data_IF_073018609070
#
_entry.id   IF_073018609070
#
_cell.length_a   1.000
_cell.length_b   1.000
_cell.length_c   1.000
_cell.angle_alpha   90.00
_cell.angle_beta   90.00
_cell.angle_gamma   90.00
#
_symmetry.space_group_name_H-M   'P 1'
#
loop_
_entity.id
_entity.type
_entity.pdbx_description
1 polymer ?
#
# COMPACT_ATOMS: atom_id res chain seq x y z
N UNK A 1 46.89 -65.58 35.88
CA UNK A 1 47.13 -66.57 34.01
C UNK A 1 46.52 -65.40 33.80
N UNK A 2 47.29 -65.30 32.43
CA UNK A 2 46.23 -64.95 31.25
C UNK A 2 46.05 -63.12 31.42
N UNK A 3 46.90 -61.97 31.09
CA UNK A 3 47.10 -61.48 29.83
C UNK A 3 46.57 -61.45 28.67
N UNK A 4 45.58 -60.51 28.26
CA UNK A 4 45.59 -59.89 27.52
C UNK A 4 45.57 -57.42 27.32
N UNK A 5 46.62 -57.71 26.88
CA UNK A 5 46.68 -56.59 25.86
C UNK A 5 45.33 -56.43 25.19
N UNK A 6 45.43 -54.81 25.09
CA UNK A 6 44.79 -54.43 23.53
C UNK A 6 44.27 -52.98 23.68
N UNK A 7 44.68 -52.15 22.92
CA UNK A 7 44.47 -51.73 21.98
C UNK A 7 43.96 -49.84 22.58
N UNK A 8 45.05 -48.71 22.58
CA UNK A 8 44.82 -47.53 22.11
C UNK A 8 44.38 -47.40 21.35
N UNK A 9 42.93 -46.80 21.04
CA UNK A 9 41.89 -46.40 19.83
C UNK A 9 41.96 -44.95 19.63
N UNK A 10 42.85 -43.84 19.50
CA UNK A 10 43.19 -43.13 19.00
C UNK A 10 42.00 -41.91 18.07
N UNK A 11 41.11 -41.26 19.12
CA UNK A 11 40.04 -40.96 18.67
C UNK A 11 40.36 -39.60 17.75
N UNK A 12 40.54 -39.34 16.60
CA UNK A 12 41.21 -38.33 16.07
C UNK A 12 39.90 -36.93 16.17
N UNK A 13 39.96 -36.36 16.67
CA UNK A 13 38.89 -35.24 16.98
C UNK A 13 39.04 -34.35 15.42
N UNK A 14 38.38 -34.77 14.70
CA UNK A 14 38.00 -33.50 13.75
C UNK A 14 37.77 -32.72 13.78
N UNK A 15 38.59 -31.93 14.20
CA UNK A 15 38.05 -30.10 14.17
C UNK A 15 37.62 -29.12 13.34
N UNK A 16 36.48 -29.52 12.95
CA UNK A 16 35.26 -28.86 11.56
C UNK A 16 35.68 -27.47 11.72
N UNK A 17 36.80 -26.60 11.15
CA UNK A 17 37.09 -25.46 11.00
C UNK A 17 35.55 -25.10 10.01
N UNK A 18 34.87 -24.65 11.01
CA UNK A 18 33.62 -24.03 9.63
C UNK A 18 34.04 -23.05 9.44
N UNK A 19 33.74 -22.15 8.48
CA UNK A 19 33.96 -21.23 7.63
C UNK A 19 33.02 -19.60 8.38
N UNK A 20 32.99 -18.88 9.01
CA UNK A 20 31.79 -17.89 9.39
C UNK A 20 32.63 -17.40 7.92
N UNK A 21 30.63 -17.31 7.31
CA UNK A 21 30.48 -16.75 6.32
C UNK A 21 30.25 -14.92 6.75
N UNK A 22 30.95 -14.66 6.62
CA UNK A 22 30.77 -13.36 7.03
C UNK A 22 28.99 -12.66 5.98
N UNK A 23 28.37 -12.85 6.84
CA UNK A 23 27.03 -11.98 6.12
C UNK A 23 27.67 -10.78 5.87
N UNK A 24 27.86 -10.24 4.65
CA UNK A 24 27.54 -8.96 4.21
C UNK A 24 26.55 -8.50 4.09
N UNK A 25 26.24 -7.82 5.44
CA UNK A 25 25.08 -6.60 5.54
C UNK A 25 25.22 -5.95 4.20
N UNK A 26 24.06 -6.33 3.32
CA UNK A 26 23.62 -5.62 2.15
C UNK A 26 23.23 -4.31 2.59
N UNK A 27 23.79 -3.27 3.27
CA UNK A 27 23.60 -1.88 2.72
C UNK A 27 22.67 -1.64 1.44
N UNK A 28 21.07 -2.07 1.77
CA UNK A 28 20.00 -1.42 1.54
C UNK A 28 20.51 -0.14 1.50
N UNK A 29 21.13 0.47 0.03
CA UNK A 29 20.99 2.07 0.58
C UNK A 29 19.76 2.49 0.29
N UNK A 30 19.16 3.46 1.04
CA UNK A 30 17.89 3.95 0.77
C UNK A 30 18.07 4.68 -0.01
N UNK A 31 17.42 4.07 -1.77
CA UNK A 31 17.24 5.49 -2.73
C UNK A 31 16.02 6.32 -2.35
N UNK A 32 16.30 7.30 -1.57
CA UNK A 32 15.87 8.48 -1.58
C UNK A 32 15.84 9.15 -2.63
N UNK A 33 15.31 8.38 -3.87
CA UNK A 33 14.70 9.46 -4.81
C UNK A 33 14.20 9.83 -4.92
N UNK A 34 14.00 10.76 -5.41
CA UNK A 34 12.94 12.49 -5.09
C UNK A 34 11.65 12.15 -5.59
N UNK A 35 10.18 12.48 -4.65
CA UNK A 35 9.09 11.92 -4.95
C UNK A 35 9.06 12.33 -7.04
N UNK A 36 8.74 10.97 -7.53
CA UNK A 36 8.26 11.78 -9.20
C UNK A 36 7.02 12.26 -9.28
N UNK A 37 7.12 13.01 -9.74
CA UNK A 37 5.98 13.98 -9.86
C UNK A 37 5.54 13.56 -11.92
N UNK A 38 4.48 13.42 -11.81
CA UNK A 38 3.77 13.54 -13.10
C UNK A 38 2.00 13.86 -13.20
N UNK A 39 1.99 14.55 -14.33
CA UNK A 39 0.77 14.64 -15.12
C UNK A 39 0.05 13.41 -15.40
N UNK A 40 -1.11 13.21 -14.42
CA UNK A 40 -1.88 12.21 -14.86
C UNK A 40 -3.26 12.18 -14.82
N UNK A 41 -3.70 11.48 -15.61
CA UNK A 41 -5.58 10.98 -15.11
C UNK A 41 -5.49 9.65 -14.29
N UNK A 42 -6.22 9.30 -13.30
CA UNK A 42 -6.70 8.13 -12.90
C UNK A 42 -8.14 7.81 -12.37
N UNK A 43 -8.61 6.57 -12.54
CA UNK A 43 -9.80 6.38 -12.45
C UNK A 43 -9.88 5.64 -11.46
N UNK A 44 -11.16 5.53 -10.55
CA UNK A 44 -11.34 5.01 -9.17
C UNK A 44 -12.36 5.00 -8.48
N UNK A 45 -12.78 4.20 -7.48
CA UNK A 45 -13.70 4.77 -6.46
C UNK A 45 -13.47 5.73 -5.25
N UNK A 46 -14.15 7.04 -5.09
CA UNK A 46 -13.99 7.47 -4.12
C UNK A 46 -14.90 7.09 -2.67
N UNK A 47 -13.70 6.88 -1.98
CA UNK A 47 -13.82 6.03 -0.51
C UNK A 47 -13.01 6.54 0.61
N UNK A 48 -13.42 5.81 1.63
CA UNK A 48 -12.80 6.00 3.32
C UNK A 48 -11.25 4.95 2.68
N UNK A 49 -10.42 5.89 3.18
CA UNK A 49 -9.33 5.03 3.30
C UNK A 49 -9.08 3.67 3.80
N UNK A 50 -10.19 3.54 4.97
CA UNK A 50 -9.49 2.46 6.45
C UNK A 50 -10.60 0.79 5.84
N UNK A 51 -11.56 1.26 4.72
CA UNK A 51 -11.80 -0.19 4.03
C UNK A 51 -11.22 -1.08 3.42
N UNK A 52 -10.55 -0.13 2.28
CA UNK A 52 -9.40 -0.98 1.47
C UNK A 52 -8.07 -1.70 1.86
N UNK A 53 -8.21 -0.82 3.22
CA UNK A 53 -6.52 -1.46 3.52
C UNK A 53 -6.95 -2.36 4.23
N UNK A 54 -8.16 -2.26 5.15
CA UNK A 54 -8.42 -3.19 6.35
C UNK A 54 -8.97 -4.72 5.97
N UNK A 55 -9.74 -4.84 5.06
CA UNK A 55 -10.96 -5.71 4.13
C UNK A 55 -10.70 -5.87 2.73
N UNK A 56 -10.39 -6.93 2.39
CA UNK A 56 -10.12 -7.72 1.15
C UNK A 56 -10.59 -7.21 0.34
N UNK A 57 -12.45 -7.62 0.71
CA UNK A 57 -13.69 -7.25 -0.25
C UNK A 57 -13.97 -6.22 -0.73
N UNK A 58 -12.85 -4.82 0.09
CA UNK A 58 -13.44 -3.66 -0.24
C UNK A 58 -12.56 -3.30 -1.26
N UNK A 59 -12.82 -3.52 -2.67
CA UNK A 59 -11.92 -3.16 -3.98
C UNK A 59 -12.39 -1.71 -4.38
N UNK A 60 -11.90 -1.34 -5.21
CA UNK A 60 -12.31 -0.31 -6.34
C UNK A 60 -13.68 -0.52 -7.05
N UNK A 61 -14.46 -1.69 -7.10
CA UNK A 61 -15.62 -1.67 -7.38
C UNK A 61 -16.86 -2.28 -6.26
N UNK A 62 -16.52 -2.44 -5.16
CA UNK A 62 -17.34 -3.69 -3.99
C UNK A 62 -17.01 -2.90 -3.04
N UNK A 63 -18.19 -2.45 -2.44
CA UNK A 63 -18.23 -1.53 -1.28
C UNK A 63 -19.67 -1.82 -0.44
N UNK A 64 -19.74 -1.81 0.79
CA UNK A 64 -21.11 -1.19 1.23
C UNK A 64 -20.78 -0.05 1.71
N UNK A 65 -21.98 1.19 1.18
CA UNK A 65 -22.66 2.31 1.28
C UNK A 65 -22.93 2.43 2.66
N UNK A 66 -23.25 1.79 3.36
CA UNK A 66 -23.46 1.95 5.17
C UNK A 66 -22.54 1.87 5.80
N UNK A 67 -21.47 1.40 5.54
CA UNK A 67 -19.99 1.36 6.17
C UNK A 67 -19.12 2.47 5.56
N UNK A 68 -19.14 2.89 4.55
CA UNK A 68 -18.38 3.81 4.29
C UNK A 68 -19.46 5.44 4.25
N UNK A 69 -20.54 5.38 4.47
CA UNK A 69 -21.30 6.97 5.08
C UNK A 69 -21.01 6.91 6.65
N UNK A 70 -20.48 5.53 6.99
CA UNK A 70 -20.56 5.57 8.97
C UNK A 70 -18.65 6.38 8.48
N UNK A 71 -17.78 5.78 8.06
CA UNK A 71 -16.75 5.79 7.79
C UNK A 71 -16.07 7.60 7.78
N UNK A 72 -17.40 8.16 6.55
CA UNK A 72 -16.68 9.26 6.05
C UNK A 72 -17.51 10.14 7.24
N UNK A 73 -18.76 9.92 7.81
CA UNK A 73 -18.80 10.81 8.86
C UNK A 73 -18.16 10.88 10.07
N UNK A 74 -17.56 9.79 10.17
CA UNK A 74 -16.66 9.73 12.07
C UNK A 74 -15.57 10.38 11.12
N UNK A 75 -15.17 11.07 9.97
CA UNK A 75 -13.90 11.79 9.65
C UNK A 75 -12.69 11.15 8.76
N UNK A 76 -13.12 9.84 8.28
CA UNK A 76 -11.84 9.18 7.77
C UNK A 76 -11.49 9.32 6.90
N UNK A 77 -9.78 9.74 6.46
CA UNK A 77 -10.10 10.46 5.03
C UNK A 77 -10.42 9.39 3.87
N UNK A 78 -10.41 10.46 2.85
CA UNK A 78 -11.16 10.19 1.57
C UNK A 78 -9.91 9.96 0.33
N UNK A 79 -10.10 8.96 0.11
CA UNK A 79 -8.85 8.25 -1.24
C UNK A 79 -9.66 7.49 -1.97
N UNK A 80 -9.02 7.82 -3.49
CA UNK A 80 -9.09 6.78 -4.41
C UNK A 80 -8.48 5.69 -4.92
N UNK A 81 -8.80 4.35 -4.52
CA UNK A 81 -8.51 3.24 -5.04
C UNK A 81 -9.29 2.68 -6.57
N UNK A 82 -7.64 2.67 -7.44
CA UNK A 82 -7.82 2.71 -8.41
C UNK A 82 -8.28 0.75 -8.70
N UNK A 83 -8.71 0.23 -10.25
CA UNK A 83 -9.27 -1.09 -10.28
C UNK A 83 -7.69 -2.48 -10.27
N UNK A 84 -6.67 -1.77 -10.10
CA UNK A 84 -4.81 -2.09 -10.40
C UNK A 84 -4.65 -2.44 -9.31
N UNK A 85 -5.77 -1.79 -8.01
CA UNK A 85 -5.13 -2.20 -6.19
C UNK A 85 -4.38 -0.69 -5.67
N UNK A 86 -4.11 0.14 -6.85
CA UNK A 86 -3.45 1.50 -6.64
C UNK A 86 -3.91 2.39 -5.62
N UNK A 87 -3.67 2.99 -4.38
CA UNK A 87 -4.42 3.41 -3.76
C UNK A 87 -3.70 5.33 -3.86
N UNK A 88 -4.52 6.04 -4.18
CA UNK A 88 -4.43 7.97 -4.58
C UNK A 88 -4.66 8.31 -2.80
N UNK A 89 -4.23 9.08 -2.26
CA UNK A 89 -4.10 9.79 -1.32
C UNK A 89 -4.81 11.60 -1.92
N UNK A 90 -5.54 11.87 -2.33
CA UNK A 90 -5.41 13.22 -2.37
C UNK A 90 -5.09 14.94 -1.61
N UNK A 91 -4.07 15.28 -2.19
CA UNK A 91 -3.30 16.25 -1.77
C UNK A 91 -3.83 17.56 -2.40
N UNK A 92 -3.26 18.55 -1.56
CA UNK A 92 -3.22 20.05 -2.27
C UNK A 92 -1.85 20.14 -3.19
N UNK A 93 -2.07 21.08 -3.98
CA UNK A 93 -0.83 21.40 -5.08
C UNK A 93 -0.04 22.60 -4.16
N UNK A 94 -0.12 22.64 -3.36
CA UNK A 94 1.37 23.95 -2.71
C UNK A 94 0.52 23.15 -1.14
N UNK A 95 1.60 23.58 -0.56
CA UNK A 95 2.28 23.51 1.16
C UNK A 95 1.57 25.02 1.53
N UNK A 96 0.90 24.70 2.70
CA UNK A 96 1.12 23.64 3.76
C UNK A 96 -0.38 22.88 3.05
N UNK A 97 0.00 21.84 3.03
CA UNK A 97 -1.33 20.63 2.60
C UNK A 97 -2.81 20.96 3.34
N UNK A 98 -4.08 20.77 2.94
CA UNK A 98 -4.99 21.36 3.23
C UNK A 98 -6.01 20.43 3.08
N UNK A 99 -7.23 20.06 3.96
CA UNK A 99 -8.42 18.85 3.74
C UNK A 99 -8.93 18.81 2.52
N UNK A 100 -8.57 17.96 1.85
CA UNK A 100 -8.97 17.39 0.36
C UNK A 100 -10.71 17.26 0.18
N UNK A 101 -11.45 16.98 1.59
CA UNK A 101 -12.56 16.46 1.75
C UNK A 101 -13.58 16.82 1.25
N UNK A 102 -13.64 18.05 1.51
CA UNK A 102 -15.02 18.85 0.60
C UNK A 102 -15.03 18.76 -1.10
N UNK A 103 -13.17 18.89 -1.50
CA UNK A 103 -13.57 18.48 -2.90
C UNK A 103 -14.24 17.08 -3.04
N UNK A 104 -13.73 15.90 -2.43
CA UNK A 104 -14.37 14.38 -2.68
C UNK A 104 -15.56 13.95 -2.27
N UNK A 105 -16.39 14.71 -1.05
CA UNK A 105 -17.57 14.61 -0.29
C UNK A 105 -19.02 14.28 -1.26
N UNK A 106 -18.66 15.11 -2.75
CA UNK A 106 -19.94 14.95 -3.67
C UNK A 106 -19.98 13.52 -4.80
N UNK A 107 -18.42 13.21 -4.43
CA UNK A 107 -18.17 11.85 -5.14
C UNK A 107 -18.82 10.88 -4.15
N UNK A 108 -18.94 10.69 -3.19
CA UNK A 108 -18.64 9.65 -1.94
C UNK A 108 -19.07 8.75 -2.55
N UNK A 109 -18.63 7.36 -3.06
CA UNK A 109 -19.67 5.82 -3.24
C UNK A 109 -19.31 6.07 -4.57
N UNK A 110 -19.26 6.64 -5.33
CA UNK A 110 -19.11 6.87 -6.94
C UNK A 110 -17.83 6.75 -7.87
N UNK A 111 -17.88 6.15 -8.78
CA UNK A 111 -16.61 6.22 -9.42
C UNK A 111 -16.05 7.39 -10.61
N UNK A 112 -14.99 8.00 -10.18
CA UNK A 112 -14.69 8.78 -10.92
C UNK A 112 -13.09 8.99 -11.57
N UNK A 113 -13.24 10.01 -12.76
CA UNK A 113 -11.76 10.42 -13.08
C UNK A 113 -11.31 11.88 -12.54
N UNK A 114 -10.53 11.46 -12.21
CA UNK A 114 -9.34 12.48 -11.53
C UNK A 114 -8.39 12.92 -11.97
N UNK A 115 -8.28 14.04 -12.79
CA UNK A 115 -6.78 14.19 -13.40
C UNK A 115 -6.22 15.09 -12.44
N UNK A 116 -4.83 15.67 -12.40
CA UNK A 116 -3.95 15.88 -11.77
C UNK A 116 -2.87 15.99 -11.44
N UNK A 117 -1.87 16.53 -11.04
CA UNK A 117 -0.37 16.21 -10.69
C UNK A 117 -0.30 15.18 -9.32
N UNK A 118 -0.05 13.81 -9.89
CA UNK A 118 0.19 12.32 -9.23
C UNK A 118 1.48 12.37 -8.86
N UNK A 119 1.93 12.30 -7.23
CA UNK A 119 3.32 11.93 -6.89
C UNK A 119 3.53 10.78 -6.25
N UNK A 120 4.51 10.46 -6.44
CA UNK A 120 5.07 8.79 -6.16
C UNK A 120 6.34 8.83 -5.41
N UNK A 121 5.96 8.13 -3.83
CA UNK A 121 7.31 7.58 -3.30
C UNK A 121 7.63 6.43 -2.32
N UNK A 122 8.32 5.51 -2.70
CA UNK A 122 8.35 4.33 -1.82
C UNK A 122 7.00 3.56 -1.65
N UNK A 123 6.19 3.32 -2.68
CA UNK A 123 4.72 2.80 -2.87
C UNK A 123 3.98 3.65 -2.22
N UNK A 124 3.55 4.64 -2.14
CA UNK A 124 2.69 5.86 -2.05
C UNK A 124 2.53 6.82 -2.87
N UNK A 125 1.04 6.53 -3.29
CA UNK A 125 0.13 7.52 -4.28
C UNK A 125 -0.12 8.83 -3.70
N UNK A 126 -0.32 10.01 -4.26
CA UNK A 126 -1.00 10.81 -3.90
C UNK A 126 -1.28 11.66 -5.26
N UNK A 127 -2.67 12.44 -4.88
CA UNK A 127 -2.83 13.26 -6.18
C UNK A 127 -3.45 14.78 -5.74
N UNK A 128 -2.49 15.78 -7.12
CA UNK A 128 -3.51 16.67 -6.48
C UNK A 128 -3.90 17.17 -7.32
N UNK A 129 -5.49 17.26 -6.71
CA UNK A 129 -6.71 16.59 -8.22
C UNK A 129 -6.49 17.90 -8.83
N UNK A 130 -6.92 18.75 -9.46
CA UNK A 130 -7.24 19.76 -10.54
C UNK A 130 -8.53 19.58 -11.02
N UNK A 131 -8.98 18.00 -11.75
CA UNK A 131 -10.37 17.67 -12.37
C UNK A 131 -10.51 16.58 -11.84
N UNK A 132 -12.25 16.74 -11.49
CA UNK A 132 -12.79 15.45 -11.18
C UNK A 132 -14.46 15.72 -11.10
N UNK A 133 -14.80 14.28 -12.71
CA UNK A 133 -15.79 14.10 -12.76
C UNK A 133 -16.16 12.65 -12.54
N UNK A 134 -17.89 12.38 -12.00
CA UNK A 134 -18.10 11.12 -11.99
C UNK A 134 -18.30 10.51 -13.64
N UNK A 135 -17.89 9.25 -13.51
CA UNK A 135 -17.57 7.90 -14.58
C UNK A 135 -18.80 7.28 -14.55
N UNK A 136 -19.42 7.83 -15.76
CA UNK A 136 -21.39 7.06 -15.24
C UNK A 136 -20.81 5.80 -16.58
N UNK A 137 -21.38 4.37 -15.79
CA UNK A 137 -21.09 3.30 -16.23
C UNK A 137 -21.02 2.32 -16.28
N UNK A 138 -20.02 2.52 -15.19
CA UNK A 138 -19.20 1.46 -14.28
C UNK A 138 -20.11 0.61 -13.39
N UNK A 139 -20.27 -0.52 -13.38
CA UNK A 139 -20.83 -1.34 -12.68
C UNK A 139 -20.19 -1.39 -11.14
N UNK A 140 -20.74 -1.23 -10.32
CA UNK A 140 -20.60 -1.07 -8.18
C UNK A 140 -21.31 -2.63 -7.94
N UNK A 141 -20.16 -3.26 -7.47
CA UNK A 141 -21.03 -3.97 -6.21
C UNK A 141 -21.41 -3.56 -5.21
N UNK A 142 -22.52 -3.26 -4.49
CA UNK A 142 -23.02 -2.23 -3.59
C UNK A 142 -23.79 -3.63 -2.74
N UNK A 143 -23.50 -4.09 -1.61
CA UNK A 143 -24.25 -4.54 -0.89
C UNK A 143 -24.90 -4.65 -0.05
N UNK A 144 -25.01 -3.31 0.28
CA UNK A 144 -26.39 -3.16 1.64
C UNK A 144 -27.15 -2.04 0.11
N UNK A 145 -28.22 -2.21 -0.50
CA UNK A 145 -29.06 -1.87 -1.20
C UNK A 145 -30.42 -2.61 -0.92
#
# INVERSE_FOLDING_TARGET
>A
MKTFLGLCLLVYADMILVPALAQAATNTTSNDAPAHETKATIEGLVRDIACPIQNLEATATHLSMKCLRACAKAGSPLVIPTMDGELYVPISDKMPDTDQRRKLMPFLGKYVRASGTVYARKGTHAIAINNIEELKGVRLNIEDQ
#
